data_IF_695072970464
#
_entry.id   IF_695072970464
#
_cell.length_a   1.000
_cell.length_b   1.000
_cell.length_c   1.000
_cell.angle_alpha   90.00
_cell.angle_beta   90.00
_cell.angle_gamma   90.00
#
_symmetry.space_group_name_H-M   'P 1'
#
loop_
_entity.id
_entity.type
_entity.pdbx_description
1 polymer ?
#
# COMPACT_ATOMS: atom_id res chain seq x y z
N UNK A 1 22.12 -1.37 -3.84
CA UNK A 1 20.94 -0.84 -3.58
C UNK A 1 19.73 -1.78 -2.69
N UNK A 2 19.97 -3.09 -2.77
CA UNK A 2 19.87 -4.36 -2.25
C UNK A 2 20.15 -4.74 -0.52
N UNK A 3 20.12 -3.79 0.75
CA UNK A 3 20.59 -4.57 1.72
C UNK A 3 19.60 -4.06 2.63
N UNK A 4 19.50 -5.43 3.63
CA UNK A 4 18.87 -5.05 4.85
C UNK A 4 19.40 -4.31 6.34
N UNK A 5 20.56 -3.78 6.39
CA UNK A 5 21.15 -2.86 6.94
C UNK A 5 22.37 -2.49 6.45
N UNK A 6 22.88 -1.06 6.74
CA UNK A 6 24.13 -1.18 6.23
C UNK A 6 24.99 0.06 7.17
N UNK A 7 26.15 -0.90 8.01
CA UNK A 7 27.45 -0.43 8.17
C UNK A 7 28.29 0.14 7.65
N UNK A 8 28.73 1.49 8.31
CA UNK A 8 29.98 2.35 7.62
C UNK A 8 30.86 2.81 8.75
N UNK A 9 31.83 2.32 7.84
CA UNK A 9 33.39 2.48 8.83
C UNK A 9 34.17 1.58 9.32
N UNK A 10 35.16 1.52 10.20
CA UNK A 10 35.81 0.46 10.62
C UNK A 10 35.49 0.42 12.12
N UNK A 11 34.53 1.25 12.36
CA UNK A 11 34.25 1.46 13.89
C UNK A 11 32.70 0.93 14.03
N UNK A 12 32.14 0.58 12.83
CA UNK A 12 30.58 0.33 13.08
C UNK A 12 30.34 -1.35 12.91
N UNK A 13 30.88 -2.68 13.72
CA UNK A 13 30.45 -4.00 13.44
C UNK A 13 29.34 -4.19 13.50
N UNK A 14 28.64 -5.45 12.66
CA UNK A 14 27.30 -5.52 12.68
C UNK A 14 26.81 -5.87 14.39
N UNK A 15 27.89 -6.66 15.42
CA UNK A 15 27.07 -7.04 16.57
C UNK A 15 27.13 -5.60 17.14
N UNK A 16 27.30 -4.26 16.56
CA UNK A 16 26.18 -2.53 17.41
C UNK A 16 24.90 -2.79 17.09
N UNK A 17 24.87 -3.13 16.01
CA UNK A 17 23.73 -3.14 15.23
C UNK A 17 22.31 -4.39 15.54
N UNK A 18 23.39 -5.19 16.36
CA UNK A 18 22.26 -6.50 16.90
C UNK A 18 22.15 -6.36 18.01
N UNK A 19 22.89 -5.70 18.83
CA UNK A 19 22.66 -5.21 20.22
C UNK A 19 21.95 -4.01 20.69
N UNK A 20 22.80 -2.60 20.12
CA UNK A 20 22.53 -1.34 20.69
C UNK A 20 22.69 -0.58 20.19
N UNK A 21 22.51 -0.03 18.92
CA UNK A 21 22.72 0.82 17.90
C UNK A 21 21.25 1.39 17.59
N UNK A 22 20.04 0.73 17.78
CA UNK A 22 18.53 0.96 17.51
C UNK A 22 17.71 0.45 16.71
N UNK A 23 18.40 0.25 15.30
CA UNK A 23 18.18 -0.27 14.38
C UNK A 23 17.41 -2.22 14.57
N UNK A 24 16.11 -2.46 14.20
CA UNK A 24 15.96 -3.94 14.11
C UNK A 24 16.71 -4.47 13.87
N UNK A 25 17.40 -6.17 14.28
CA UNK A 25 18.50 -7.01 13.87
C UNK A 25 17.41 -8.35 12.89
N UNK A 26 16.42 -8.02 12.83
CA UNK A 26 15.36 -9.00 12.19
C UNK A 26 15.43 -8.44 10.95
N UNK A 27 16.21 -9.19 9.90
CA UNK A 27 16.42 -8.36 8.70
C UNK A 27 16.28 -9.32 7.62
N UNK A 28 15.64 -9.08 6.35
CA UNK A 28 15.42 -10.06 5.36
C UNK A 28 16.93 -10.70 5.24
N UNK A 29 16.64 -12.10 5.03
CA UNK A 29 17.67 -13.12 4.31
C UNK A 29 17.44 -13.63 2.85
N UNK A 30 18.50 -14.54 2.08
CA UNK A 30 17.76 -15.44 1.31
C UNK A 30 17.43 -14.45 0.38
N UNK A 31 18.00 -13.17 -0.17
CA UNK A 31 17.88 -12.52 -1.55
C UNK A 31 16.58 -11.25 -1.33
N UNK A 32 16.29 -11.59 0.02
CA UNK A 32 14.73 -10.93 0.26
C UNK A 32 14.65 -9.29 0.58
N UNK A 33 15.75 -9.17 0.63
CA UNK A 33 15.92 -7.52 0.74
C UNK A 33 16.23 -6.75 -0.52
N UNK A 34 15.97 -7.15 -1.58
CA UNK A 34 15.39 -7.12 -3.08
C UNK A 34 13.44 -6.46 -2.97
N UNK A 35 13.02 -6.95 -2.17
CA UNK A 35 11.25 -6.72 -1.73
C UNK A 35 11.10 -6.58 -0.40
N UNK A 36 11.80 -7.01 0.60
CA UNK A 36 11.43 -6.86 1.88
C UNK A 36 12.27 -5.54 2.59
N UNK A 37 12.00 -5.58 4.21
CA UNK A 37 12.45 -4.48 4.60
C UNK A 37 12.79 -4.94 6.16
N UNK A 38 13.41 -4.74 6.99
CA UNK A 38 13.86 -4.79 8.28
C UNK A 38 12.48 -5.20 9.05
N UNK A 39 11.96 -5.42 10.16
CA UNK A 39 11.33 -5.37 10.94
C UNK A 39 10.96 -4.17 11.37
N UNK A 40 9.90 -3.21 11.59
CA UNK A 40 9.65 -2.15 12.21
C UNK A 40 8.32 -1.73 12.93
N UNK A 41 7.54 -0.53 13.57
CA UNK A 41 6.45 -0.87 13.64
C UNK A 41 5.35 -0.93 12.94
N UNK A 42 5.56 -1.05 11.58
CA UNK A 42 4.61 -0.93 10.44
C UNK A 42 4.50 -2.16 10.10
N UNK A 43 5.30 -3.27 10.30
CA UNK A 43 4.92 -4.64 10.10
C UNK A 43 3.60 -5.17 11.60
N UNK A 44 3.55 -4.73 12.40
CA UNK A 44 2.60 -4.54 13.95
C UNK A 44 1.46 -4.14 13.40
N UNK A 45 1.40 -3.22 12.51
CA UNK A 45 -0.04 -2.19 12.11
C UNK A 45 -0.64 -2.56 11.13
N UNK A 46 -2.25 -2.26 11.13
CA UNK A 46 -2.83 -2.50 9.98
C UNK A 46 -3.56 -0.88 9.41
N UNK A 47 -3.23 -0.71 7.90
CA UNK A 47 -3.19 0.44 7.34
C UNK A 47 -4.99 0.11 7.12
N UNK A 48 -5.81 1.45 7.33
CA UNK A 48 -7.42 1.01 6.28
C UNK A 48 -7.55 2.37 5.63
N UNK A 49 -7.93 2.04 4.16
CA UNK A 49 -8.20 3.34 3.78
C UNK A 49 -10.01 4.07 3.86
N UNK A 50 -10.16 5.20 4.28
CA UNK A 50 -11.46 5.92 4.35
C UNK A 50 -11.92 6.55 2.60
N UNK A 51 -12.85 6.24 2.53
CA UNK A 51 -13.21 7.19 0.92
C UNK A 51 -14.62 7.42 1.72
N UNK A 52 -14.54 8.51 1.20
CA UNK A 52 -15.93 9.47 1.35
C UNK A 52 -16.31 10.45 0.38
N UNK A 53 -17.74 10.40 0.13
CA UNK A 53 -17.98 11.51 -1.57
C UNK A 53 -19.04 11.90 -0.99
N UNK A 54 -18.61 13.39 -1.41
CA UNK A 54 -20.18 14.00 -1.33
C UNK A 54 -21.08 13.64 -2.09
N UNK A 55 -22.44 13.98 -1.95
CA UNK A 55 -23.27 13.67 -3.33
C UNK A 55 -22.46 14.31 -4.70
N UNK A 56 -22.48 15.64 -4.70
CA UNK A 56 -22.10 16.40 -6.14
C UNK A 56 -20.34 15.52 -6.42
N UNK A 57 -19.76 15.35 -5.14
CA UNK A 57 -18.40 15.07 -5.82
C UNK A 57 -18.32 13.10 -6.70
N UNK A 58 -19.22 12.52 -6.02
CA UNK A 58 -19.69 11.35 -6.65
C UNK A 58 -20.05 11.33 -7.88
N UNK A 59 -20.58 12.07 -8.63
CA UNK A 59 -21.17 12.00 -10.02
C UNK A 59 -19.92 11.66 -11.15
N UNK A 60 -19.12 13.06 -11.01
CA UNK A 60 -17.78 12.43 -11.68
C UNK A 60 -17.41 11.36 -11.80
N UNK A 61 -16.90 11.09 -10.53
CA UNK A 61 -16.23 9.81 -10.51
C UNK A 61 -17.28 8.25 -10.75
N UNK A 62 -18.33 8.60 -10.53
CA UNK A 62 -19.45 7.49 -10.89
C UNK A 62 -19.36 7.16 -12.75
N UNK A 63 -19.74 8.97 -13.27
CA UNK A 63 -19.26 8.30 -15.07
C UNK A 63 -18.10 7.77 -15.11
N UNK A 64 -16.95 7.96 -14.67
CA UNK A 64 -16.03 7.23 -14.85
C UNK A 64 -15.71 5.56 -14.80
N UNK A 65 -16.39 5.62 -13.62
CA UNK A 65 -16.16 4.10 -12.54
C UNK A 65 -17.49 2.98 -13.68
N UNK A 66 -18.28 3.90 -14.33
CA UNK A 66 -19.65 2.75 -14.96
C UNK A 66 -19.15 2.91 -16.33
N UNK A 67 -17.98 3.67 -17.32
CA UNK A 67 -17.39 3.34 -18.09
C UNK A 67 -16.42 2.44 -18.01
N UNK A 68 -15.50 2.41 -16.92
CA UNK A 68 -14.61 0.83 -17.03
C UNK A 68 -15.23 -0.30 -16.53
N UNK A 69 -16.55 -0.41 -15.41
CA UNK A 69 -16.94 -1.47 -15.42
C UNK A 69 -17.91 -2.24 -16.44
N UNK A 70 -18.09 -1.06 -17.37
CA UNK A 70 -18.77 -2.02 -18.76
C UNK A 70 -18.00 -2.53 -19.12
N UNK A 71 -15.95 -1.77 -19.77
CA UNK A 71 -15.24 -2.24 -20.42
C UNK A 71 -14.73 -3.81 -19.71
N UNK A 72 -15.25 -3.98 -18.59
CA UNK A 72 -14.76 -4.81 -17.62
C UNK A 72 -15.68 -6.37 -17.71
N UNK A 73 -16.83 -5.70 -18.32
CA UNK A 73 -17.79 -6.75 -18.01
C UNK A 73 -18.40 -7.06 -16.46
N UNK A 74 -18.23 -5.68 -15.82
CA UNK A 74 -18.24 -6.16 -13.90
C UNK A 74 -20.29 -5.25 -14.54
N UNK A 75 -21.53 -5.26 -14.69
CA UNK A 75 -22.57 -5.19 -14.78
C UNK A 75 -22.75 -4.17 -13.15
N UNK A 76 -23.02 -4.97 -12.24
CA UNK A 76 -23.27 -4.89 -11.00
C UNK A 76 -22.53 -3.56 -10.66
N UNK A 77 -21.25 -3.33 -10.97
CA UNK A 77 -20.46 -2.30 -10.68
C UNK A 77 -20.66 -1.40 -11.47
N UNK A 78 -21.12 -1.17 -12.60
CA UNK A 78 -21.80 -0.19 -13.45
C UNK A 78 -22.60 0.45 -13.33
N UNK A 79 -23.53 -0.27 -12.86
CA UNK A 79 -25.42 0.29 -12.48
C UNK A 79 -24.84 0.65 -10.93
N UNK A 80 -23.97 0.22 -9.96
CA UNK A 80 -24.04 0.98 -9.19
C UNK A 80 -23.51 2.78 -8.99
N UNK A 81 -22.40 2.30 -9.73
CA UNK A 81 -22.01 4.15 -10.54
C UNK A 81 -23.52 4.61 -11.13
N UNK A 82 -23.81 4.28 -11.88
CA UNK A 82 -24.93 4.79 -12.78
C UNK A 82 -26.24 4.99 -12.00
N UNK A 83 -25.68 4.37 -10.33
CA UNK A 83 -27.41 4.49 -9.89
C UNK A 83 -27.01 6.77 -8.92
N UNK A 84 -25.79 7.00 -9.11
CA UNK A 84 -25.70 8.19 -8.30
C UNK A 84 -25.67 9.66 -9.33
N UNK A 85 -25.27 9.08 -10.71
CA UNK A 85 -25.36 10.17 -11.47
C UNK A 85 -27.17 9.99 -11.92
N UNK A 86 -28.38 9.54 -12.13
CA UNK A 86 -29.61 10.03 -11.85
C UNK A 86 -29.70 8.98 -12.96
N UNK A 87 -28.92 8.12 -13.88
CA UNK A 87 -29.40 7.73 -14.81
C UNK A 87 -29.60 5.59 -14.15
N UNK A 88 -30.86 5.43 -14.27
CA UNK A 88 -31.11 4.57 -14.02
C UNK A 88 -32.12 3.33 -15.26
N UNK A 89 -31.32 3.38 -16.20
CA UNK A 89 -31.59 2.63 -17.46
C UNK A 89 -30.27 1.53 -18.19
#
# INVERSE_FOLDING_TARGET
>A
RHAGAIFMGRHTPEAIGDYCAGPNHVLPTSGTARFSSPLGVYDFQKRSSIIHCSPTGSKPLAQAADILAQQEGLDAHARSARYRVGGAE
#
